data_IF_423519591270
#
_entry.id   IF_423519591270
#
_cell.length_a   1.000
_cell.length_b   1.000
_cell.length_c   1.000
_cell.angle_alpha   90.00
_cell.angle_beta   90.00
_cell.angle_gamma   90.00
#
_symmetry.space_group_name_H-M   'P 1'
#
loop_
_entity.id
_entity.type
_entity.pdbx_description
1 polymer ?
#
# COMPACT_ATOMS: atom_id res chain seq x y z
N UNK A 1 35.45 34.49 73.54
CA UNK A 1 34.60 34.35 72.58
C UNK A 1 34.92 34.09 71.07
N UNK A 2 35.33 33.16 70.72
CA UNK A 2 35.65 32.95 69.23
C UNK A 2 34.87 32.21 68.50
N UNK A 3 34.24 33.24 67.10
CA UNK A 3 33.80 33.34 66.65
C UNK A 3 34.53 32.32 65.01
N UNK A 4 33.35 30.98 65.11
CA UNK A 4 34.06 30.07 64.16
C UNK A 4 33.69 30.16 62.73
N UNK A 5 34.13 30.89 61.79
CA UNK A 5 33.40 31.00 60.34
C UNK A 5 33.45 29.77 59.53
N UNK A 6 33.03 29.20 59.18
CA UNK A 6 32.37 27.92 58.70
C UNK A 6 32.67 28.05 56.74
N UNK A 7 33.46 27.97 56.28
CA UNK A 7 33.27 28.22 54.70
C UNK A 7 33.38 27.40 54.19
N UNK A 8 31.63 27.27 53.02
CA UNK A 8 30.51 26.12 52.38
C UNK A 8 31.59 26.74 51.24
N UNK A 9 31.94 25.10 50.83
CA UNK A 9 32.39 24.73 49.44
C UNK A 9 30.99 24.48 49.12
N UNK A 10 30.56 25.37 47.85
CA UNK A 10 29.67 25.16 46.49
C UNK A 10 29.94 24.44 45.58
N UNK A 11 30.21 23.07 45.48
CA UNK A 11 30.19 22.45 44.50
C UNK A 11 29.41 22.45 43.29
N UNK A 12 29.76 23.34 42.14
CA UNK A 12 29.10 23.34 40.91
C UNK A 12 29.11 22.24 40.25
N UNK A 13 27.54 21.77 39.95
CA UNK A 13 27.96 20.24 39.44
C UNK A 13 27.10 21.19 37.87
N UNK A 14 28.25 21.34 36.69
CA UNK A 14 27.60 21.38 35.57
C UNK A 14 27.15 20.47 34.86
N UNK A 15 25.87 20.34 34.90
CA UNK A 15 25.22 19.47 33.87
C UNK A 15 25.51 19.42 32.73
N UNK A 16 26.19 18.82 32.09
CA UNK A 16 26.53 19.04 30.52
C UNK A 16 24.98 18.06 30.04
N UNK A 17 24.25 19.17 29.60
CA UNK A 17 22.95 18.34 28.55
C UNK A 17 23.77 18.10 27.50
N UNK A 18 23.07 16.62 26.98
CA UNK A 18 23.34 16.18 26.17
C UNK A 18 22.54 16.10 24.83
N UNK A 19 23.14 17.09 24.05
CA UNK A 19 21.97 17.73 22.81
C UNK A 19 21.70 16.79 22.24
N UNK A 20 20.37 16.49 22.24
CA UNK A 20 19.94 15.22 21.40
C UNK A 20 20.30 15.44 19.79
N UNK A 21 20.59 14.63 19.35
CA UNK A 21 21.46 14.62 17.83
C UNK A 21 20.06 14.58 17.04
N UNK A 22 19.44 15.34 16.17
CA UNK A 22 18.22 15.48 15.20
C UNK A 22 18.01 13.83 14.54
N UNK A 23 16.71 12.89 15.22
CA UNK A 23 16.47 12.33 14.52
C UNK A 23 16.49 12.20 13.14
N UNK A 24 17.20 11.53 12.32
CA UNK A 24 17.29 12.03 10.73
C UNK A 24 15.84 11.60 10.45
N UNK A 25 15.57 12.86 9.52
CA UNK A 25 14.13 12.94 9.13
C UNK A 25 13.46 11.68 8.67
N UNK A 26 11.85 11.33 8.46
CA UNK A 26 11.96 9.76 8.08
C UNK A 26 11.45 10.23 6.56
N UNK A 27 12.08 9.74 5.38
CA UNK A 27 12.13 9.96 4.01
C UNK A 27 10.68 9.18 3.75
N UNK A 28 10.01 10.18 3.42
CA UNK A 28 8.47 9.42 2.59
C UNK A 28 8.80 8.65 1.43
N UNK A 29 8.07 7.58 1.30
CA UNK A 29 8.23 7.03 0.23
C UNK A 29 6.95 6.80 -0.20
N UNK A 30 6.12 8.29 -0.07
CA UNK A 30 5.05 8.72 -0.84
C UNK A 30 5.56 9.50 -2.05
N UNK A 31 5.03 9.03 -3.26
CA UNK A 31 5.75 10.17 -4.58
C UNK A 31 4.89 11.24 -4.32
N UNK A 32 5.26 12.35 -4.73
CA UNK A 32 4.41 13.61 -5.26
C UNK A 32 3.78 13.41 -6.56
N UNK A 33 3.30 12.90 -6.71
CA UNK A 33 2.37 12.22 -8.16
C UNK A 33 0.78 12.11 -7.25
N UNK A 34 -0.18 12.36 -8.63
CA UNK A 34 -1.74 12.07 -8.14
C UNK A 34 -1.95 10.93 -8.17
N UNK A 35 -2.96 10.43 -7.02
CA UNK A 35 -3.46 9.12 -6.68
C UNK A 35 -3.70 8.05 -7.90
N UNK A 36 -3.77 7.10 -8.00
CA UNK A 36 -4.07 6.08 -8.99
C UNK A 36 -5.36 5.29 -8.40
N UNK A 37 -6.08 5.49 -9.52
CA UNK A 37 -8.00 4.73 -9.26
C UNK A 37 -7.99 3.68 -9.84
N UNK A 38 -8.32 3.22 -9.20
CA UNK A 38 -8.65 0.93 -9.63
C UNK A 38 -10.34 1.38 -9.83
N UNK A 39 -10.67 1.59 -11.15
CA UNK A 39 -11.88 2.06 -11.63
C UNK A 39 -12.63 0.28 -11.58
N UNK A 40 -14.02 0.58 -11.71
CA UNK A 40 -14.76 -0.91 -11.71
C UNK A 40 -14.27 -2.07 -11.55
N UNK A 41 -13.63 -2.04 -10.36
CA UNK A 41 -12.78 -3.29 -9.56
C UNK A 41 -13.75 -4.56 -9.49
N UNK A 42 -13.86 -5.81 -10.51
CA UNK A 42 -14.34 -6.76 -9.84
C UNK A 42 -14.12 -8.37 -10.01
N UNK A 43 -14.45 -8.99 -9.15
CA UNK A 43 -13.82 -10.64 -9.39
C UNK A 43 -15.46 -11.24 -9.82
N UNK A 44 -15.65 -11.87 -10.53
CA UNK A 44 -15.91 -13.00 -10.74
C UNK A 44 -15.64 -14.86 -11.11
N UNK A 45 -15.85 -15.59 -10.17
CA UNK A 45 -15.40 -16.59 -9.92
C UNK A 45 -16.74 -17.31 -10.06
N UNK A 46 -15.69 -18.80 -10.90
CA UNK A 46 -17.31 -20.03 -10.96
C UNK A 46 -17.56 -20.43 -9.67
N UNK A 47 -18.66 -21.33 -10.17
CA UNK A 47 -19.24 -22.07 -9.09
C UNK A 47 -18.32 -23.02 -8.41
N UNK A 48 -17.55 -23.89 -8.72
CA UNK A 48 -16.75 -24.34 -8.36
C UNK A 48 -15.44 -23.86 -7.64
N UNK A 49 -15.50 -22.33 -7.38
CA UNK A 49 -13.96 -21.55 -7.02
C UNK A 49 -12.80 -22.13 -7.99
N UNK A 50 -12.46 -22.60 -9.31
CA UNK A 50 -11.59 -23.06 -9.94
C UNK A 50 -11.27 -22.44 -10.74
N UNK A 51 -11.90 -21.10 -11.27
CA UNK A 51 -11.30 -19.87 -12.14
C UNK A 51 -11.99 -18.77 -11.12
N UNK A 52 -11.34 -17.72 -11.44
CA UNK A 52 -11.78 -16.56 -10.82
C UNK A 52 -11.20 -15.46 -12.07
N UNK A 53 -11.87 -14.37 -12.57
CA UNK A 53 -11.62 -13.70 -13.42
C UNK A 53 -11.69 -11.82 -13.04
N UNK A 54 -10.78 -11.66 -12.96
CA UNK A 54 -10.52 -10.03 -12.69
C UNK A 54 -10.31 -9.01 -13.34
N UNK A 55 -11.34 -7.92 -13.07
CA UNK A 55 -11.36 -6.65 -14.04
C UNK A 55 -11.31 -5.15 -13.60
N UNK A 56 -10.49 -4.53 -13.73
CA UNK A 56 -10.14 -3.32 -13.39
C UNK A 56 -10.14 -2.11 -14.75
N UNK A 57 -10.05 -0.86 -14.13
CA UNK A 57 -9.04 0.21 -14.72
C UNK A 57 -8.29 0.70 -14.23
N UNK A 58 -7.19 1.12 -14.63
CA UNK A 58 -6.09 1.99 -13.87
C UNK A 58 -5.89 3.37 -14.49
N UNK A 59 -6.33 4.31 -13.25
CA UNK A 59 -6.15 5.61 -13.93
C UNK A 59 -5.59 6.32 -12.84
N UNK A 60 -4.54 6.38 -13.32
CA UNK A 60 -3.12 7.23 -12.56
C UNK A 60 -3.74 9.20 -12.68
N UNK A 61 -4.92 9.68 -13.12
CA UNK A 61 -5.26 10.72 -13.14
C UNK A 61 -4.03 11.81 -13.66
N UNK A 62 -2.86 11.69 -14.61
CA UNK A 62 -2.20 12.05 -15.32
C UNK A 62 -2.76 13.13 -16.34
N UNK A 63 -2.56 14.61 -15.90
CA UNK A 63 -2.87 15.42 -17.23
C UNK A 63 -4.32 15.74 -16.94
N UNK A 64 -5.23 14.99 -15.81
CA UNK A 64 -6.52 15.73 -15.25
C UNK A 64 -7.28 14.91 -16.47
N UNK A 65 -7.40 14.58 -17.49
CA UNK A 65 -8.20 13.57 -18.05
C UNK A 65 -7.71 12.57 -18.81
N UNK A 66 -7.15 11.34 -17.61
CA UNK A 66 -6.30 9.96 -18.26
C UNK A 66 -7.80 9.50 -18.60
N UNK A 67 -7.42 8.60 -18.94
CA UNK A 67 -8.22 7.49 -19.67
C UNK A 67 -7.52 6.05 -19.03
N UNK A 68 -8.35 5.68 -18.36
CA UNK A 68 -8.31 4.28 -17.57
C UNK A 68 -7.32 3.25 -18.32
N UNK A 69 -6.40 2.39 -18.01
CA UNK A 69 -5.91 1.36 -18.63
C UNK A 69 -6.13 0.16 -18.54
N UNK A 70 -7.06 -0.53 -19.14
CA UNK A 70 -8.08 -1.52 -18.93
C UNK A 70 -6.80 -3.06 -18.65
N UNK A 71 -7.45 -3.50 -17.38
CA UNK A 71 -6.51 -4.79 -17.15
C UNK A 71 -7.27 -5.86 -16.54
N UNK A 72 -7.33 -7.21 -17.21
CA UNK A 72 -7.78 -8.08 -17.09
C UNK A 72 -7.09 -9.29 -16.88
N UNK A 73 -7.53 -10.19 -16.03
CA UNK A 73 -6.75 -11.60 -16.01
C UNK A 73 -7.45 -12.35 -15.36
N UNK A 74 -7.13 -14.35 -15.38
CA UNK A 74 -7.57 -14.81 -14.47
C UNK A 74 -6.82 -15.60 -13.64
N UNK A 75 -7.24 -16.12 -12.39
CA UNK A 75 -6.67 -16.28 -11.57
C UNK A 75 -7.29 -18.13 -11.30
N UNK A 76 -6.77 -19.37 -11.78
CA UNK A 76 -6.46 -20.61 -11.52
C UNK A 76 -6.20 -21.27 -10.65
N UNK A 77 -6.86 -22.36 -9.92
CA UNK A 77 -6.48 -23.24 -8.65
C UNK A 77 -7.55 -25.29 -9.13
N UNK A 78 -6.47 -25.83 -8.31
CA UNK A 78 -8.06 -27.21 -8.30
C UNK A 78 -8.98 -26.65 -6.85
N UNK A 79 -8.43 -25.42 -6.52
CA UNK A 79 -9.98 -25.84 -5.53
C UNK A 79 -9.58 -24.40 -5.16
N UNK A 80 -10.67 -22.82 -4.38
CA UNK A 80 -10.39 -21.74 -3.91
C UNK A 80 -9.27 -20.71 -5.10
N UNK A 81 -9.75 -20.31 -6.40
CA UNK A 81 -9.21 -19.68 -7.06
C UNK A 81 -9.75 -18.43 -6.60
N UNK A 82 -10.04 -17.68 -5.77
CA UNK A 82 -10.49 -16.61 -5.45
C UNK A 82 -9.55 -16.38 -4.03
N UNK A 83 -8.68 -17.38 -3.69
CA UNK A 83 -7.91 -17.09 -3.00
C UNK A 83 -6.44 -17.69 -3.19
N UNK A 84 -5.66 -17.69 -4.54
CA UNK A 84 -4.91 -18.24 -5.36
C UNK A 84 -4.16 -16.59 -5.76
N UNK A 85 -2.96 -16.62 -6.01
CA UNK A 85 -1.99 -15.88 -6.07
C UNK A 85 -1.44 -15.88 -7.79
N UNK A 86 -1.68 -14.98 -8.32
CA UNK A 86 -1.11 -14.30 -9.43
C UNK A 86 -0.19 -13.45 -9.59
N UNK A 87 1.42 -14.04 -10.55
CA UNK A 87 2.21 -12.88 -10.16
C UNK A 87 2.49 -12.17 -11.57
N UNK A 88 3.02 -10.87 -12.22
CA UNK A 88 3.70 -10.49 -12.94
C UNK A 88 2.41 -10.44 -14.87
N UNK A 89 1.50 -10.03 -14.24
CA UNK A 89 0.24 -10.21 -15.50
C UNK A 89 0.66 -8.64 -16.08
N UNK A 90 1.07 -8.91 -17.13
CA UNK A 90 0.75 -7.58 -17.87
C UNK A 90 -0.23 -6.91 -18.29
N UNK A 91 -1.01 -5.21 -18.21
CA UNK A 91 -1.44 -4.67 -18.10
C UNK A 91 -1.13 -3.22 -18.25
N UNK A 92 -0.98 -3.42 -20.34
CA UNK A 92 -0.53 -2.06 -21.12
C UNK A 92 1.05 -2.17 -20.54
N UNK A 93 1.58 -0.70 -19.62
CA UNK A 93 2.74 -0.89 -19.00
C UNK A 93 2.60 -1.53 -17.72
N UNK A 94 1.53 -1.56 -17.19
CA UNK A 94 1.77 -1.82 -15.52
C UNK A 94 2.31 -3.11 -15.88
N UNK A 95 2.72 -3.70 -14.76
CA UNK A 95 3.04 -5.39 -13.94
C UNK A 95 2.06 -5.53 -12.81
N UNK A 96 0.95 -6.17 -12.83
CA UNK A 96 0.44 -6.61 -11.98
C UNK A 96 0.27 -7.69 -11.49
N UNK A 97 0.45 -7.97 -9.83
CA UNK A 97 0.30 -9.28 -8.92
C UNK A 97 -1.10 -8.94 -8.16
N UNK A 98 -1.27 -10.07 -7.71
CA UNK A 98 -2.53 -10.46 -6.37
C UNK A 98 -2.03 -11.66 -5.75
N UNK A 99 -2.09 -11.47 -3.95
CA UNK A 99 -2.52 -12.06 -3.42
C UNK A 99 -3.47 -12.61 -2.33
N UNK A 100 -3.69 -13.59 -1.98
CA UNK A 100 -4.93 -13.44 -1.15
C UNK A 100 -4.16 -13.80 0.44
N UNK A 101 -4.74 -13.04 1.93
CA UNK A 101 -4.48 -13.44 2.73
C UNK A 101 -5.62 -13.80 3.51
N UNK A 102 -5.59 -14.30 4.52
CA UNK A 102 -6.88 -14.79 5.82
C UNK A 102 -6.17 -14.55 7.13
N UNK A 103 -5.48 -13.79 7.09
CA UNK A 103 -5.36 -13.16 8.50
C UNK A 103 -5.68 -12.41 9.20
N UNK A 104 -6.55 -11.66 9.34
CA UNK A 104 -8.01 -11.32 10.08
C UNK A 104 -8.65 -12.28 9.56
N UNK A 105 -10.18 -11.76 10.43
CA UNK A 105 -11.29 -12.60 10.49
C UNK A 105 -11.92 -12.71 8.84
N UNK A 106 -12.37 -11.12 8.38
CA UNK A 106 -12.12 -11.01 6.78
C UNK A 106 -11.34 -11.02 6.05
N UNK A 107 -11.22 -12.56 5.36
CA UNK A 107 -10.03 -11.98 4.19
C UNK A 107 -10.02 -11.36 3.52
N UNK A 108 -8.47 -10.98 2.37
CA UNK A 108 -8.24 -9.42 1.73
C UNK A 108 -7.63 -10.01 0.40
N UNK A 109 -8.03 -9.98 -0.32
CA UNK A 109 -6.78 -9.94 -1.39
C UNK A 109 -6.20 -7.83 -2.23
N UNK A 110 -4.49 -8.70 -1.77
CA UNK A 110 -3.93 -7.17 -1.99
C UNK A 110 -3.50 -7.61 -3.72
N UNK A 111 -3.29 -6.03 -4.14
CA UNK A 111 -2.19 -5.89 -5.12
C UNK A 111 -1.33 -5.37 -5.58
N UNK A 112 -0.16 -5.35 -5.73
CA UNK A 112 0.43 -4.61 -6.84
C UNK A 112 0.60 -4.22 -8.09
N UNK A 113 0.35 -3.06 -8.32
CA UNK A 113 0.21 -2.30 -9.73
C UNK A 113 1.46 -1.77 -10.05
N UNK A 114 2.51 -1.68 -10.74
CA UNK A 114 4.01 -1.40 -10.68
C UNK A 114 3.73 -0.81 -12.26
N UNK A 115 4.21 0.70 -12.37
CA UNK A 115 4.74 1.39 -13.52
C UNK A 115 6.15 0.94 -13.51
N UNK A 116 6.83 0.59 -14.17
CA UNK A 116 8.53 0.21 -14.27
C UNK A 116 9.09 1.51 -14.73
N UNK A 117 8.72 2.08 -15.85
CA UNK A 117 9.25 3.25 -16.52
C UNK A 117 9.63 4.25 -15.27
N UNK A 118 8.39 4.45 -14.74
CA UNK A 118 8.17 6.10 -13.68
C UNK A 118 8.38 5.52 -12.37
N UNK A 119 8.85 3.99 -12.11
CA UNK A 119 9.28 3.34 -10.81
C UNK A 119 8.60 3.70 -9.83
N UNK A 120 7.39 3.18 -10.16
CA UNK A 120 6.02 3.77 -9.34
C UNK A 120 5.55 2.53 -8.91
N UNK A 121 4.84 2.37 -7.63
CA UNK A 121 3.88 1.18 -7.52
C UNK A 121 2.50 1.73 -6.04
N UNK A 122 1.35 1.10 -6.35
CA UNK A 122 0.64 1.10 -5.50
C UNK A 122 0.46 -0.45 -4.99
N UNK A 123 -0.39 -0.35 -3.88
CA UNK A 123 -1.09 -1.82 -3.25
C UNK A 123 -2.38 -1.38 -2.96
N UNK A 124 -3.45 -1.61 -3.90
CA UNK A 124 -4.81 -2.08 -3.87
C UNK A 124 -5.17 -2.86 -3.02
N UNK A 125 -6.42 -2.86 -1.99
CA UNK A 125 -6.23 -4.30 -1.16
C UNK A 125 -7.91 -4.43 -1.01
N UNK A 126 -8.44 -5.41 -1.09
CA UNK A 126 -10.11 -5.29 -1.46
C UNK A 126 -10.51 -6.33 0.06
N UNK A 127 -10.93 -6.24 0.55
CA UNK A 127 -11.81 -7.40 1.61
C UNK A 127 -12.90 -8.24 0.98
N UNK A 128 -12.80 -9.70 1.25
CA UNK A 128 -13.71 -10.74 0.87
C UNK A 128 -14.85 -10.33 0.86
N UNK A 129 -15.36 -9.32 1.49
CA UNK A 129 -16.89 -8.58 1.50
C UNK A 129 -17.27 -7.89 0.60
N UNK A 130 -16.05 -6.98 -0.27
CA UNK A 130 -16.04 -6.03 -1.04
C UNK A 130 -16.51 -6.67 -2.50
N UNK A 131 -15.31 -8.21 -2.52
CA UNK A 131 -15.15 -8.50 -3.86
C UNK A 131 -16.63 -9.51 -4.19
N UNK A 132 -18.09 -8.79 -3.70
CA UNK A 132 -18.61 -10.00 -4.20
C UNK A 132 -19.00 -10.61 -5.26
N UNK A 133 -19.02 -11.88 -5.92
CA UNK A 133 -18.85 -11.76 -7.33
C UNK A 133 -19.90 -11.32 -8.42
N UNK A 134 -18.92 -10.73 -9.02
CA UNK A 134 -19.44 -10.53 -10.71
C UNK A 134 -19.35 -8.70 -10.17
N UNK A 135 -20.10 -8.16 -8.92
CA UNK A 135 -19.91 -6.96 -8.62
C UNK A 135 -19.07 -6.05 -8.55
N UNK A 136 -18.84 -4.83 -8.87
CA UNK A 136 -18.11 -3.77 -8.92
C UNK A 136 -17.84 -2.94 -7.95
N UNK A 137 -16.78 -3.03 -7.21
CA UNK A 137 -16.41 -2.42 -6.30
C UNK A 137 -16.79 -1.30 -6.31
N UNK A 138 -17.73 -0.73 -5.03
CA UNK A 138 -18.24 1.10 -5.45
C UNK A 138 -17.84 1.68 -3.55
N UNK A 139 -17.25 2.92 -3.42
CA UNK A 139 -17.03 3.89 -4.81
C UNK A 139 -15.69 3.16 -5.25
N UNK A 140 -14.96 3.25 -5.99
CA UNK A 140 -14.00 3.18 -6.54
C UNK A 140 -12.76 3.33 -5.74
N UNK A 141 -11.79 2.84 -5.94
CA UNK A 141 -10.64 3.02 -4.42
C UNK A 141 -9.19 4.05 -5.10
N UNK A 142 -8.66 4.83 -4.37
CA UNK A 142 -7.51 5.60 -5.00
C UNK A 142 -6.29 5.27 -4.11
N UNK A 143 -5.18 5.23 -4.44
CA UNK A 143 -4.18 4.99 -3.74
C UNK A 143 -2.88 5.79 -4.03
N UNK A 144 -1.90 6.49 -3.06
CA UNK A 144 -0.82 7.04 -3.15
C UNK A 144 0.58 6.29 -3.56
N UNK A 145 1.04 6.76 -4.81
CA UNK A 145 1.91 6.18 -5.48
C UNK A 145 2.87 5.73 -4.95
N UNK A 146 4.05 5.15 -4.61
CA UNK A 146 5.23 4.71 -3.83
C UNK A 146 6.07 4.65 -4.77
N UNK A 147 7.25 5.06 -4.80
CA UNK A 147 8.99 5.38 -5.34
C UNK A 147 9.06 3.51 -4.91
N UNK A 148 9.59 3.62 -6.21
CA UNK A 148 10.66 2.26 -6.26
C UNK A 148 11.99 2.43 -5.89
N UNK A 149 12.61 1.87 -5.19
CA UNK A 149 13.92 1.77 -4.12
C UNK A 149 14.82 1.71 -5.01
#
# INVERSE_FOLDING_TARGET
MHFTTTTILALAATLTGAVPTPAGQAKSMVADVPQWTMTDFTRTCNDADTECKVQFGIDTNAGGNSTATPCSYSVTAESKASRASVANVDCGKYKVSSGWSGQFEVGFTTLSVVDSEKRLIVWPAYTDEQLVNGKAVSPDQSYAPQTLG
#
